data_IF_068525340115
#
_entry.id   IF_068525340115
#
_cell.length_a   1.000
_cell.length_b   1.000
_cell.length_c   1.000
_cell.angle_alpha   90.00
_cell.angle_beta   90.00
_cell.angle_gamma   90.00
#
_symmetry.space_group_name_H-M   'P 1'
#
loop_
_entity.id
_entity.type
_entity.pdbx_description
1 polymer ?
#
# COMPACT_ATOMS: atom_id res chain seq x y z
N UNK A 1 37.65 -34.71 8.01
CA UNK A 1 36.56 -34.56 8.90
C UNK A 1 35.83 -35.35 9.46
N UNK A 2 35.93 -34.98 10.96
CA UNK A 2 35.05 -36.31 12.21
C UNK A 2 33.96 -36.13 12.28
N UNK A 3 32.93 -37.00 12.36
CA UNK A 3 31.42 -36.92 12.39
C UNK A 3 31.04 -35.69 13.76
N UNK A 4 31.67 -36.35 14.56
CA UNK A 4 31.46 -34.75 15.66
C UNK A 4 31.54 -33.38 14.85
N UNK A 5 32.54 -33.16 13.91
CA UNK A 5 32.35 -31.71 13.77
C UNK A 5 31.47 -31.33 12.66
N UNK A 6 30.98 -32.55 11.67
CA UNK A 6 30.07 -32.15 10.75
C UNK A 6 28.50 -32.10 12.08
N UNK A 7 28.26 -33.14 13.24
CA UNK A 7 27.32 -32.57 13.54
C UNK A 7 27.18 -31.73 14.38
N UNK A 8 28.44 -30.99 15.10
CA UNK A 8 28.08 -29.85 16.15
C UNK A 8 27.66 -28.43 14.38
N UNK A 9 28.10 -28.90 13.20
CA UNK A 9 27.59 -27.48 12.97
C UNK A 9 26.47 -27.96 12.37
N UNK A 10 25.84 -28.51 11.86
CA UNK A 10 24.45 -29.17 11.96
C UNK A 10 23.04 -28.18 12.68
N UNK A 11 24.51 -28.96 13.97
CA UNK A 11 23.26 -28.14 15.19
C UNK A 11 23.49 -26.46 15.45
N UNK A 12 24.40 -26.23 15.24
CA UNK A 12 24.28 -24.53 15.01
C UNK A 12 24.26 -23.95 14.27
N UNK A 13 23.62 -24.59 12.91
CA UNK A 13 22.90 -24.12 11.73
C UNK A 13 21.35 -24.66 12.04
N UNK A 14 21.33 -24.92 12.14
CA UNK A 14 19.70 -25.11 13.20
C UNK A 14 19.42 -24.08 14.35
N UNK A 15 20.30 -24.01 15.11
CA UNK A 15 20.36 -23.04 15.68
C UNK A 15 19.98 -21.52 15.33
N UNK A 16 20.29 -21.45 14.42
CA UNK A 16 20.62 -20.21 13.75
C UNK A 16 19.28 -19.89 12.80
N UNK A 17 18.76 -20.97 12.72
CA UNK A 17 17.74 -21.11 12.06
C UNK A 17 16.39 -21.38 12.67
N UNK A 18 16.55 -20.67 13.62
CA UNK A 18 15.20 -21.06 14.36
C UNK A 18 14.11 -19.99 14.06
N UNK A 19 13.08 -20.26 14.20
CA UNK A 19 11.97 -19.60 13.63
C UNK A 19 11.87 -18.32 14.26
N UNK A 20 11.49 -17.40 13.32
CA UNK A 20 11.35 -16.15 13.91
C UNK A 20 10.14 -15.90 15.12
N UNK A 21 10.06 -15.83 16.28
CA UNK A 21 9.07 -15.38 16.77
C UNK A 21 7.71 -14.98 16.34
N UNK A 22 6.51 -15.00 16.91
CA UNK A 22 5.57 -14.03 16.14
C UNK A 22 5.03 -12.95 16.50
N UNK A 23 5.63 -12.28 17.79
CA UNK A 23 5.89 -10.69 17.32
C UNK A 23 6.94 -10.08 16.80
N UNK A 24 8.00 -11.09 16.48
CA UNK A 24 9.30 -10.36 15.53
C UNK A 24 8.56 -10.21 14.46
N UNK A 25 7.93 -11.85 13.41
CA UNK A 25 7.15 -12.14 12.49
C UNK A 25 6.23 -10.14 12.07
N UNK A 26 5.34 -10.12 13.16
CA UNK A 26 4.36 -8.76 12.68
C UNK A 26 5.08 -7.45 13.14
N UNK A 27 6.54 -7.20 13.92
CA UNK A 27 6.99 -6.19 13.64
C UNK A 27 7.91 -5.90 12.69
N UNK A 28 8.43 -6.90 11.71
CA UNK A 28 9.15 -7.24 10.61
C UNK A 28 7.85 -6.71 9.70
N UNK A 29 7.14 -7.11 9.47
CA UNK A 29 5.86 -7.04 8.66
C UNK A 29 5.45 -5.47 8.73
N UNK A 30 5.44 -5.20 9.71
CA UNK A 30 5.02 -3.71 9.81
C UNK A 30 5.73 -3.03 9.17
N UNK A 31 7.62 -2.91 9.51
CA UNK A 31 8.16 -2.03 9.29
C UNK A 31 8.11 -2.35 7.42
N UNK A 32 8.13 -3.38 6.75
CA UNK A 32 7.96 -3.14 5.77
C UNK A 32 6.97 -3.07 4.78
N UNK A 33 5.86 -3.06 5.78
CA UNK A 33 4.36 -2.51 5.42
C UNK A 33 4.33 -0.69 5.50
N UNK A 34 5.66 -0.04 6.39
CA UNK A 34 5.38 1.30 6.51
C UNK A 34 6.61 1.87 5.28
N UNK A 35 7.86 1.23 5.25
CA UNK A 35 8.63 1.15 3.87
C UNK A 35 7.82 1.36 2.42
N UNK A 36 6.92 0.35 2.25
CA UNK A 36 6.48 0.31 1.13
C UNK A 36 5.66 1.28 1.22
N UNK A 37 4.63 2.05 1.73
CA UNK A 37 3.38 2.82 1.92
C UNK A 37 4.35 4.29 1.87
N UNK A 38 5.96 4.23 1.95
CA UNK A 38 6.94 5.94 2.01
C UNK A 38 6.96 5.85 0.65
N UNK A 39 7.16 4.90 0.07
CA UNK A 39 7.60 4.50 -1.52
C UNK A 39 6.72 4.88 -2.30
N UNK A 40 5.55 4.12 -2.04
CA UNK A 40 4.41 4.99 -2.43
C UNK A 40 4.11 6.28 -2.64
N UNK A 41 4.05 6.58 -1.29
CA UNK A 41 3.50 8.08 -1.43
C UNK A 41 4.70 9.20 -1.89
N UNK A 42 6.11 8.78 -2.02
CA UNK A 42 7.15 9.47 -2.88
C UNK A 42 6.79 9.16 -4.41
N UNK A 43 6.35 7.92 -5.09
CA UNK A 43 6.09 7.56 -6.09
C UNK A 43 4.59 8.71 -7.12
N UNK A 44 3.61 8.65 -5.71
CA UNK A 44 2.26 9.80 -6.15
C UNK A 44 2.78 11.18 -5.82
N UNK A 45 3.62 11.65 -5.29
CA UNK A 45 4.17 13.14 -5.20
C UNK A 45 5.13 13.36 -6.34
N UNK A 46 5.55 12.26 -6.76
CA UNK A 46 6.56 12.42 -8.26
C UNK A 46 5.47 12.77 -9.09
N UNK A 47 4.50 11.73 -9.53
CA UNK A 47 3.70 11.84 -10.53
C UNK A 47 3.02 13.52 -10.13
N UNK A 48 2.38 13.83 -9.13
CA UNK A 48 2.04 14.75 -8.83
C UNK A 48 2.57 16.28 -9.30
N UNK A 49 3.88 16.23 -9.58
CA UNK A 49 5.01 17.44 -9.31
C UNK A 49 4.72 17.86 -10.43
N UNK A 50 4.35 17.25 -11.43
CA UNK A 50 3.59 18.42 -12.91
C UNK A 50 2.55 19.00 -12.26
N UNK A 51 1.11 18.76 -11.69
CA UNK A 51 0.11 19.15 -11.52
C UNK A 51 0.22 19.81 -10.60
N UNK A 52 1.32 19.90 -9.20
CA UNK A 52 1.32 20.84 -8.18
C UNK A 52 2.05 22.24 -8.79
N UNK A 53 2.88 22.12 -10.00
CA UNK A 53 3.46 22.91 -10.80
C UNK A 53 2.80 24.35 -11.14
N UNK A 54 1.52 23.31 -11.93
CA UNK A 54 0.25 23.80 -12.78
C UNK A 54 -1.15 24.42 -11.59
N UNK A 55 -0.51 24.84 -10.02
CA UNK A 55 -1.20 24.73 -9.45
C UNK A 55 -2.66 24.60 -9.45
N UNK A 56 -3.14 23.27 -9.83
CA UNK A 56 -4.07 22.80 -9.94
C UNK A 56 -4.42 22.25 -8.70
N UNK A 57 -3.59 21.79 -7.68
CA UNK A 57 -3.81 20.76 -6.37
C UNK A 57 -2.42 20.84 -5.77
N UNK A 58 -2.42 20.91 -4.56
CA UNK A 58 -1.93 20.94 -3.25
C UNK A 58 -1.86 19.65 -3.39
N UNK A 59 -0.86 18.88 -2.58
CA UNK A 59 0.27 17.87 -1.79
C UNK A 59 0.23 17.54 -0.28
N UNK A 60 -0.31 17.67 0.73
CA UNK A 60 0.48 17.25 1.89
C UNK A 60 0.44 16.01 2.31
N UNK A 61 1.42 15.94 3.04
CA UNK A 61 1.92 14.60 3.79
C UNK A 61 0.83 14.52 4.54
N UNK A 62 0.55 13.07 5.15
CA UNK A 62 -0.43 13.02 6.15
C UNK A 62 0.22 11.61 6.82
N UNK A 63 -0.33 11.63 8.35
CA UNK A 63 -0.36 10.40 8.89
C UNK A 63 -1.65 9.95 9.55
N UNK A 64 -1.82 8.62 9.30
CA UNK A 64 -3.05 7.95 9.54
C UNK A 64 -3.03 7.32 10.83
N UNK A 65 -3.60 7.25 11.83
CA UNK A 65 -3.21 6.16 13.50
C UNK A 65 -4.08 5.03 12.80
N UNK A 66 -3.10 4.06 12.83
CA UNK A 66 -3.94 2.67 12.22
C UNK A 66 -4.05 1.55 13.48
N UNK A 67 -4.83 0.99 14.09
CA UNK A 67 -5.11 -0.05 14.72
C UNK A 67 -4.91 -1.69 13.73
N UNK A 68 -4.60 -2.38 14.30
CA UNK A 68 -4.69 -3.59 13.62
C UNK A 68 -3.98 -4.70 14.45
N UNK A 69 -4.77 -6.35 14.51
CA UNK A 69 -4.31 -7.01 15.70
C UNK A 69 -3.13 -7.71 15.01
N UNK A 70 -1.89 -8.01 16.16
CA UNK A 70 -0.90 -8.19 16.14
C UNK A 70 -0.23 -7.31 15.93
N UNK A 71 -0.61 -6.11 15.37
CA UNK A 71 0.00 -4.62 14.62
C UNK A 71 0.49 -3.56 15.61
N UNK A 72 -0.92 -3.86 16.38
CA UNK A 72 -1.17 -2.59 17.31
C UNK A 72 -1.58 -1.42 16.75
N UNK A 73 -1.30 -0.47 17.32
CA UNK A 73 -1.45 0.92 16.84
C UNK A 73 -0.22 1.68 16.52
N UNK A 74 -0.22 2.24 15.18
CA UNK A 74 1.03 2.73 14.54
C UNK A 74 0.10 4.07 13.35
N UNK A 75 1.24 5.13 13.05
CA UNK A 75 0.87 5.92 12.42
C UNK A 75 1.65 5.57 10.79
N UNK A 76 0.20 5.37 9.95
CA UNK A 76 0.92 4.88 8.52
C UNK A 76 0.76 6.13 7.48
N UNK A 77 2.01 6.31 6.58
CA UNK A 77 2.60 7.56 6.05
C UNK A 77 1.18 7.72 4.73
N UNK A 78 0.80 8.76 4.56
CA UNK A 78 -0.21 8.61 3.22
C UNK A 78 -0.61 10.28 2.77
N UNK A 79 -1.14 10.65 1.93
CA UNK A 79 -1.40 11.80 1.41
C UNK A 79 -2.72 12.63 1.60
N UNK A 80 -2.54 13.97 1.95
CA UNK A 80 -3.48 14.77 1.28
C UNK A 80 -3.91 15.54 0.36
N UNK A 81 -4.70 15.15 -0.69
CA UNK A 81 -4.29 16.11 -1.63
C UNK A 81 -5.79 16.99 -1.88
N UNK A 82 -5.62 18.65 -2.22
CA UNK A 82 -6.47 19.34 -2.71
C UNK A 82 -6.45 19.69 -3.80
N UNK A 83 -7.99 19.04 -4.65
CA UNK A 83 -7.93 19.96 -5.93
C UNK A 83 -8.90 21.48 -5.55
N UNK A 84 -8.14 21.94 -6.64
CA UNK A 84 -8.52 23.53 -6.84
C UNK A 84 -9.24 23.59 -7.64
N UNK A 85 -10.46 22.64 -7.81
CA UNK A 85 -11.68 22.68 -8.20
C UNK A 85 -13.04 23.59 -7.91
N UNK A 86 -13.67 24.00 -8.29
CA UNK A 86 -15.14 24.99 -8.19
C UNK A 86 -16.30 24.01 -8.19
N UNK A 87 -16.47 23.83 -6.69
CA UNK A 87 -15.89 23.84 -5.28
C UNK A 87 -14.56 22.96 -5.26
N UNK A 88 -13.81 23.26 -4.26
CA UNK A 88 -12.34 22.68 -4.26
C UNK A 88 -13.22 21.20 -3.30
N UNK A 89 -12.24 20.44 -3.73
CA UNK A 89 -12.20 18.57 -3.34
C UNK A 89 -11.08 18.10 -2.39
N UNK A 90 -11.26 17.44 -1.88
CA UNK A 90 -9.86 17.05 -0.57
C UNK A 90 -10.29 15.48 -1.33
N UNK A 91 -8.90 14.99 -1.47
CA UNK A 91 -8.81 13.30 -1.97
C UNK A 91 -7.80 13.01 -0.68
N UNK A 92 -8.25 12.02 -0.23
CA UNK A 92 -7.46 11.23 0.54
C UNK A 92 -6.43 9.91 0.26
N UNK A 93 -5.04 9.90 0.47
CA UNK A 93 -4.34 8.76 -0.14
C UNK A 93 -4.65 7.87 0.82
N UNK A 94 -5.52 6.59 1.37
CA UNK A 94 -5.61 6.35 3.08
C UNK A 94 -4.89 4.92 2.91
N UNK A 95 -4.31 4.79 3.94
CA UNK A 95 -3.65 3.32 3.91
C UNK A 95 -4.44 2.65 4.72
N UNK A 96 -5.11 1.96 4.56
CA UNK A 96 -6.34 1.11 5.23
C UNK A 96 -5.73 0.08 6.05
N UNK A 97 -5.14 -0.62 5.96
CA UNK A 97 -4.01 -2.26 6.59
C UNK A 97 -3.17 -2.57 5.72
N UNK A 98 -2.38 -3.25 6.57
CA UNK A 98 -1.24 -4.53 6.24
C UNK A 98 -2.52 -5.84 6.09
N UNK A 99 -3.03 -6.33 6.82
CA UNK A 99 -3.91 -7.24 7.03
C UNK A 99 -5.18 -6.91 6.48
N UNK A 100 -4.79 -7.33 5.19
CA UNK A 100 -6.45 -7.23 4.18
C UNK A 100 -7.68 -7.88 4.84
N UNK A 101 -8.45 -7.47 5.94
CA UNK A 101 -9.64 -8.19 6.47
C UNK A 101 -10.48 -8.72 5.61
N UNK A 102 -10.74 -10.24 4.95
CA UNK A 102 -12.02 -10.13 4.25
C UNK A 102 -11.53 -10.07 2.77
N UNK A 103 -12.28 -10.86 1.96
CA UNK A 103 -11.97 -10.93 0.55
C UNK A 103 -12.75 -10.05 -0.32
N UNK A 104 -11.94 -9.18 -0.63
CA UNK A 104 -12.17 -8.21 -1.64
C UNK A 104 -12.66 -8.61 -2.88
N UNK A 105 -13.56 -8.57 -3.40
CA UNK A 105 -14.61 -9.41 -5.20
C UNK A 105 -14.59 -7.94 -5.97
N UNK A 106 -13.89 -8.56 -6.98
CA UNK A 106 -13.70 -7.32 -8.42
C UNK A 106 -14.89 -8.44 -8.96
N UNK A 107 -16.02 -8.33 -9.02
CA UNK A 107 -16.88 -8.83 -9.99
C UNK A 107 -16.70 -10.26 -9.47
N UNK A 108 -16.99 -11.46 -10.38
CA UNK A 108 -16.87 -12.81 -9.67
C UNK A 108 -15.11 -13.23 -9.43
N UNK A 109 -14.78 -12.61 -9.37
CA UNK A 109 -12.93 -13.01 -8.71
C UNK A 109 -12.64 -12.30 -7.73
N UNK A 110 -12.25 -13.47 -6.83
CA UNK A 110 -11.79 -13.28 -5.50
C UNK A 110 -10.12 -13.24 -5.12
N UNK A 111 -9.74 -11.68 -4.62
CA UNK A 111 -8.80 -11.29 -4.78
C UNK A 111 -7.93 -12.14 -3.80
N UNK A 112 -7.19 -12.68 -3.96
CA UNK A 112 -6.22 -13.46 -2.97
C UNK A 112 -4.85 -13.34 -3.36
N UNK A 113 -4.02 -13.66 -2.17
CA UNK A 113 -2.62 -12.88 -1.69
C UNK A 113 -2.60 -11.44 -1.68
N UNK A 114 -2.96 -10.39 -1.79
CA UNK A 114 -2.72 -9.25 -1.11
C UNK A 114 -2.34 -9.20 0.24
N UNK A 115 -1.38 -8.07 0.54
CA UNK A 115 -0.76 -7.84 1.45
C UNK A 115 -0.65 -6.52 1.81
N UNK A 116 -1.62 -5.90 1.99
CA UNK A 116 -2.11 -4.21 2.45
C UNK A 116 -2.94 -3.39 1.32
N UNK A 117 -3.66 -2.19 1.75
CA UNK A 117 -4.93 -2.11 1.08
C UNK A 117 -4.38 -0.39 1.14
N UNK A 118 -4.53 0.67 0.15
CA UNK A 118 -4.65 1.84 0.41
C UNK A 118 -6.07 2.24 -0.73
N UNK A 119 -6.47 3.61 0.22
CA UNK A 119 -7.70 3.85 -0.49
C UNK A 119 -7.43 5.03 -1.14
N UNK A 120 -7.81 6.06 -2.16
CA UNK A 120 -8.52 6.92 -2.94
C UNK A 120 -9.31 7.23 -2.44
N UNK A 121 -10.18 8.70 -1.40
CA UNK A 121 -10.93 8.73 -0.94
C UNK A 121 -11.08 10.29 -1.27
N UNK A 122 -12.93 10.42 -1.77
CA UNK A 122 -13.42 11.78 -1.64
C UNK A 122 -14.41 11.53 -1.57
N UNK A 123 -14.63 12.02 -0.16
CA UNK A 123 -16.41 12.27 0.40
C UNK A 123 -16.50 10.14 0.65
N UNK A 124 -17.59 10.49 -0.52
CA UNK A 124 -18.15 9.06 -0.45
C UNK A 124 -17.64 7.89 -1.19
N UNK A 125 -17.07 8.37 -2.05
CA UNK A 125 -16.33 7.86 -3.44
C UNK A 125 -14.83 6.89 -3.12
N UNK A 126 -14.62 6.33 -3.27
CA UNK A 126 -12.88 5.48 -3.31
C UNK A 126 -13.01 4.64 -4.48
N UNK A 127 -11.46 4.57 -4.78
CA UNK A 127 -10.88 3.60 -5.91
C UNK A 127 -10.13 3.17 -4.88
N UNK A 128 -9.73 1.58 -4.65
CA UNK A 128 -8.90 0.65 -3.76
C UNK A 128 -7.62 0.08 -4.19
N UNK A 129 -6.42 0.36 -3.62
CA UNK A 129 -5.18 -0.01 -3.83
C UNK A 129 -4.95 -1.14 -3.61
N UNK A 130 -4.57 -2.54 -4.21
CA UNK A 130 -3.81 -3.49 -3.41
C UNK A 130 -2.64 -3.62 -3.45
N UNK A 131 -2.14 -4.29 -1.99
CA UNK A 131 -0.17 -4.34 -2.30
C UNK A 131 -0.29 -6.15 -2.44
N UNK A 132 0.81 -6.52 -3.00
CA UNK A 132 1.34 -8.15 -3.20
C UNK A 132 2.80 -7.99 -3.24
N UNK A 133 3.05 -8.18 -2.39
CA UNK A 133 4.69 -8.93 -1.78
C UNK A 133 5.03 -9.88 -2.13
N UNK A 134 6.06 -10.21 -2.70
CA UNK A 134 6.88 -11.23 -3.02
C UNK A 134 7.76 -11.19 -2.81
N UNK A 135 8.71 -12.19 -1.95
CA UNK A 135 9.97 -11.93 -1.80
C UNK A 135 10.40 -10.81 -1.31
N UNK A 136 11.14 -9.75 -1.99
CA UNK A 136 11.86 -8.56 -2.07
C UNK A 136 10.96 -7.38 -2.68
N UNK A 137 10.34 -8.13 -3.48
CA UNK A 137 9.36 -7.32 -4.62
C UNK A 137 8.10 -6.51 -4.20
N UNK A 138 7.76 -5.36 -4.40
CA UNK A 138 6.20 -5.08 -3.81
C UNK A 138 5.56 -4.52 -5.49
N UNK A 139 4.60 -4.77 -5.24
CA UNK A 139 3.81 -4.23 -6.49
C UNK A 139 2.52 -3.99 -6.13
N UNK A 140 2.18 -2.69 -6.81
CA UNK A 140 0.61 -2.30 -6.59
C UNK A 140 -0.14 -2.60 -7.72
N UNK A 141 -1.85 -2.35 -6.91
CA UNK A 141 -2.07 -2.84 -8.42
C UNK A 141 -4.14 -2.38 -7.74
N UNK A 142 -4.61 -2.13 -9.19
CA UNK A 142 -5.68 -1.45 -8.75
C UNK A 142 -6.76 -2.60 -9.87
N UNK A 143 -8.22 -2.86 -9.63
CA UNK A 143 -9.17 -3.81 -9.69
C UNK A 143 -10.72 -3.15 -9.90
N UNK A 144 -10.74 -1.57 -9.73
CA UNK A 144 -11.82 -0.99 -9.87
C UNK A 144 -13.14 -1.24 -11.13
N UNK A 145 -12.13 -1.64 -12.32
CA UNK A 145 -13.16 -2.10 -13.26
C UNK A 145 -13.13 -4.03 -13.86
N UNK A 146 -12.62 -4.20 -12.36
CA UNK A 146 -12.76 -5.67 -12.36
C UNK A 146 -11.34 -6.61 -13.46
N UNK A 147 -10.77 -5.24 -13.46
CA UNK A 147 -9.71 -6.25 -14.00
C UNK A 147 -8.47 -5.74 -13.55
N UNK A 148 -7.92 -6.47 -13.05
CA UNK A 148 -6.28 -6.61 -12.63
C UNK A 148 -5.47 -5.65 -12.87
N UNK A 149 -4.88 -4.15 -12.94
CA UNK A 149 -4.09 -3.27 -13.84
C UNK A 149 -2.90 -2.94 -12.61
N UNK A 150 -1.20 -3.15 -13.10
CA UNK A 150 -0.77 -2.81 -12.61
C UNK A 150 -0.69 -1.31 -12.30
N UNK A 151 -0.17 -0.56 -11.17
CA UNK A 151 -0.37 1.00 -10.25
C UNK A 151 0.91 1.63 -11.06
N UNK A 152 0.63 2.77 -12.17
CA UNK A 152 1.41 3.09 -12.29
C UNK A 152 0.91 5.04 -12.58
N UNK A 153 1.84 5.63 -13.34
CA UNK A 153 1.32 7.22 -13.57
C UNK A 153 0.03 7.28 -13.90
N UNK A 154 -0.01 6.65 -15.09
CA UNK A 154 -0.91 6.59 -16.18
C UNK A 154 -2.78 6.04 -15.72
N UNK A 155 -3.01 5.15 -14.44
CA UNK A 155 -3.25 4.55 -14.14
C UNK A 155 -3.74 5.18 -12.84
N UNK A 156 -2.97 5.86 -12.21
CA UNK A 156 -2.84 6.86 -10.70
C UNK A 156 -4.13 7.55 -11.54
N UNK A 157 -3.65 8.50 -12.26
CA UNK A 157 -4.60 10.04 -12.62
C UNK A 157 -6.05 9.41 -13.21
N UNK A 158 -6.11 7.92 -13.84
CA UNK A 158 -7.33 7.63 -14.24
C UNK A 158 -8.02 7.47 -12.87
N UNK A 159 -7.51 6.78 -11.79
CA UNK A 159 -8.24 6.05 -10.49
C UNK A 159 -8.48 7.76 -9.94
N UNK A 160 -7.83 8.82 -9.94
CA UNK A 160 -7.96 9.81 -9.09
C UNK A 160 -8.68 10.74 -10.09
N UNK A 161 -9.24 10.77 -11.28
CA UNK A 161 -10.43 11.19 -11.71
C UNK A 161 -11.48 11.03 -11.34
N UNK A 162 -11.58 9.71 -11.55
CA UNK A 162 -12.80 8.96 -11.20
C UNK A 162 -13.44 9.33 -9.63
N UNK A 163 -12.20 9.15 -8.76
CA UNK A 163 -12.39 9.45 -7.36
C UNK A 163 -13.10 10.70 -7.17
N UNK A 164 -12.55 11.91 -7.71
CA UNK A 164 -12.88 13.25 -7.78
C UNK A 164 -14.16 13.94 -8.64
N UNK A 165 -14.88 12.69 -9.23
CA UNK A 165 -15.51 12.74 -9.84
C UNK A 165 -15.07 13.46 -11.44
N UNK A 166 -14.25 13.89 -11.70
CA UNK A 166 -13.65 14.61 -12.96
C UNK A 166 -12.93 13.78 -14.34
N UNK A 167 -14.30 15.11 -15.14
CA UNK A 167 -13.98 14.38 -17.03
C UNK A 167 -12.57 13.79 -17.27
N UNK A 168 -12.74 12.42 -17.59
CA UNK A 168 -11.66 11.60 -18.16
C UNK A 168 -11.91 11.87 -19.91
N UNK A 169 -11.07 12.18 -20.11
CA UNK A 169 -10.24 12.66 -21.88
C UNK A 169 -10.30 11.49 -21.86
N UNK A 170 -11.16 10.77 -23.05
CA UNK A 170 -10.96 9.16 -23.68
C UNK A 170 -9.94 9.17 -24.61
#
# INVERSE_FOLDING_TARGET
>A
MTKAKDFVTAVMSQKRAQPESVEEYWRRQRSLWLADLSELRDSIKNWMGPVVVANAVTVEDKLFSTTEPDLGTYDAPGLELALLTEPHQVVLVRPRGLRVVGVVQSGEHRIVGASGRVDLECGAKREIILRFRQEEATTWYSFGTGKKRELNEDVYFELLARTADLPTQS
#
